data_IF_799036987576
#
_entry.id   IF_799036987576
#
_cell.length_a   1.000
_cell.length_b   1.000
_cell.length_c   1.000
_cell.angle_alpha   90.00
_cell.angle_beta   90.00
_cell.angle_gamma   90.00
#
_symmetry.space_group_name_H-M   'P 1'
#
loop_
_entity.id
_entity.type
_entity.pdbx_description
1 polymer ?
#
# COMPACT_ATOMS: atom_id res chain seq x y z
N UNK A 1 10.77 3.12 -6.22
CA UNK A 1 10.11 1.41 -6.26
C UNK A 1 11.09 1.28 -7.07
N UNK A 2 13.02 0.37 -6.93
CA UNK A 2 13.46 0.18 -8.43
C UNK A 2 14.03 -1.21 -8.32
N UNK A 3 13.53 -1.82 -6.79
CA UNK A 3 14.31 -3.15 -6.98
C UNK A 3 13.48 -4.61 -7.55
N UNK A 4 12.69 -3.86 -8.57
CA UNK A 4 11.59 -4.93 -8.93
C UNK A 4 10.36 -5.77 -7.95
N UNK A 5 10.55 -5.38 -6.64
CA UNK A 5 9.46 -5.63 -5.89
C UNK A 5 8.23 -5.49 -5.69
N UNK A 6 7.19 -6.08 -5.81
CA UNK A 6 5.86 -5.61 -5.36
C UNK A 6 5.60 -4.48 -4.07
N UNK A 7 4.68 -3.92 -4.23
CA UNK A 7 4.43 -3.09 -2.84
C UNK A 7 3.53 -2.81 -2.45
N UNK A 8 2.79 -3.55 -1.39
CA UNK A 8 1.33 -3.84 -0.80
C UNK A 8 0.82 -2.48 -0.04
N UNK A 9 -0.01 -1.69 0.25
CA UNK A 9 0.20 -0.66 1.39
C UNK A 9 -1.46 -0.51 1.81
N UNK A 10 -1.59 -0.52 2.89
CA UNK A 10 -3.09 -0.89 4.05
C UNK A 10 -2.98 0.91 4.37
N UNK A 11 -4.04 1.31 3.64
CA UNK A 11 -4.88 2.63 3.59
C UNK A 11 -4.86 2.37 5.39
N UNK A 12 -5.12 3.91 5.76
CA UNK A 12 -5.68 4.17 6.86
C UNK A 12 -6.21 5.71 7.07
N UNK A 13 -6.38 6.10 8.89
CA UNK A 13 -6.98 7.28 8.90
C UNK A 13 -5.97 8.41 7.95
N UNK A 14 -6.70 9.30 7.92
CA UNK A 14 -5.95 10.91 7.33
C UNK A 14 -5.42 12.00 8.29
N UNK A 15 -6.55 11.49 9.78
CA UNK A 15 -5.87 12.01 10.47
C UNK A 15 -5.26 11.77 11.87
N UNK A 16 -4.56 10.57 11.25
CA UNK A 16 -3.88 9.71 12.37
C UNK A 16 -2.18 10.26 11.55
N UNK A 17 -1.25 10.63 12.08
CA UNK A 17 0.13 11.05 11.55
C UNK A 17 0.83 9.86 10.65
N UNK A 18 1.00 8.55 11.55
CA UNK A 18 1.62 7.37 10.99
C UNK A 18 0.52 6.59 9.70
N UNK A 19 -0.52 7.16 9.14
CA UNK A 19 -0.62 6.84 7.91
C UNK A 19 -0.28 7.42 6.78
N UNK A 20 0.69 8.76 6.64
CA UNK A 20 0.65 9.70 5.83
C UNK A 20 2.04 8.38 4.91
N UNK A 21 2.94 7.71 5.53
CA UNK A 21 3.81 7.35 4.55
C UNK A 21 3.15 5.90 3.84
N UNK A 22 2.24 5.54 3.77
CA UNK A 22 1.18 4.46 3.63
C UNK A 22 0.47 4.99 2.28
N UNK A 23 0.25 6.29 2.48
CA UNK A 23 -0.68 7.19 1.59
C UNK A 23 0.74 7.41 0.21
N UNK A 24 1.31 8.11 0.77
CA UNK A 24 2.43 8.18 -0.02
C UNK A 24 3.16 6.99 -0.98
N UNK A 25 3.34 5.89 -0.57
CA UNK A 25 3.36 4.66 -1.28
C UNK A 25 2.42 4.48 -2.54
N UNK A 26 1.42 4.38 -2.14
CA UNK A 26 0.07 4.61 -2.80
C UNK A 26 -0.18 5.54 -3.74
N UNK A 27 0.52 6.91 -3.73
CA UNK A 27 0.52 7.75 -4.64
C UNK A 27 1.79 7.22 -5.87
N UNK A 28 2.59 6.95 -4.68
CA UNK A 28 4.18 6.40 -5.64
C UNK A 28 4.02 4.88 -6.88
N UNK A 29 2.72 4.04 -6.54
CA UNK A 29 2.48 3.31 -6.86
C UNK A 29 1.85 2.26 -6.38
N UNK A 30 2.06 1.80 -5.37
CA UNK A 30 2.00 0.63 -4.48
C UNK A 30 0.45 0.55 -4.17
N UNK A 31 0.12 -0.95 -4.74
CA UNK A 31 -0.79 -1.15 -4.58
C UNK A 31 -1.91 -1.21 -3.36
N UNK A 32 -2.96 -0.52 -3.03
CA UNK A 32 -3.68 -0.17 -2.29
C UNK A 32 -4.74 -1.53 -1.88
N UNK A 33 -4.32 -2.10 -0.38
CA UNK A 33 -5.25 -3.61 -0.02
C UNK A 33 -5.96 -3.47 1.00
N UNK A 34 -6.95 -4.37 1.42
CA UNK A 34 -7.71 -4.20 2.47
C UNK A 34 -7.61 -5.38 3.37
N UNK A 35 -7.63 -6.34 2.50
CA UNK A 35 -7.60 -7.58 3.13
C UNK A 35 -6.24 -8.69 2.12
N UNK A 36 -6.42 -9.77 3.31
CA UNK A 36 -4.96 -10.73 2.62
C UNK A 36 -5.52 -11.51 1.30
N UNK A 37 -6.95 -11.16 0.72
CA UNK A 37 -7.00 -11.71 -0.34
C UNK A 37 -7.04 -11.32 -1.59
N UNK A 38 -6.79 -9.56 -1.44
CA UNK A 38 -6.40 -8.57 -2.51
C UNK A 38 -4.65 -8.67 -2.75
N UNK A 39 -4.07 -9.82 -1.71
CA UNK A 39 -2.68 -10.28 -2.26
C UNK A 39 -2.68 -11.25 -2.89
N UNK A 40 -3.66 -12.21 -2.07
CA UNK A 40 -3.15 -13.90 -3.20
C UNK A 40 -3.68 -13.54 -4.36
N UNK A 41 -4.80 -12.39 -4.81
CA UNK A 41 -4.96 -12.74 -6.46
C UNK A 41 -4.40 -12.34 -7.23
N UNK A 42 -3.13 -11.56 -6.77
CA UNK A 42 -1.88 -11.12 -7.62
C UNK A 42 -0.68 -12.31 -8.17
N UNK A 43 -1.02 -13.16 -6.85
CA UNK A 43 0.33 -14.33 -7.25
C UNK A 43 -0.34 -15.29 -8.63
#
# INVERSE_FOLDING_TARGET
MDYGREVFAVPGSIFQSFSTGCHELIQDGAKCVQTIDDICEEL
#
